data_IF_532514400385
#
_entry.id   IF_532514400385
#
_cell.length_a   1.000
_cell.length_b   1.000
_cell.length_c   1.000
_cell.angle_alpha   90.00
_cell.angle_beta   90.00
_cell.angle_gamma   90.00
#
_symmetry.space_group_name_H-M   'P 1'
#
loop_
_entity.id
_entity.type
_entity.pdbx_description
1 polymer ?
#
# COMPACT_ATOMS: atom_id res chain seq x y z
N UNK A 1 -6.73 12.10 -13.17
CA UNK A 1 -5.80 12.21 -12.11
C UNK A 1 -6.51 11.49 -10.79
N UNK A 2 -5.51 10.97 -10.63
CA UNK A 2 -6.09 10.11 -8.79
C UNK A 2 -5.60 11.11 -7.80
N UNK A 3 -6.91 11.04 -6.88
CA UNK A 3 -6.66 11.88 -5.34
C UNK A 3 -6.44 10.97 -4.35
N UNK A 4 -5.01 10.90 -3.77
CA UNK A 4 -3.95 10.18 -3.08
C UNK A 4 -4.02 10.55 -1.60
N UNK A 5 -4.55 10.19 -0.48
CA UNK A 5 -4.66 10.68 0.83
C UNK A 5 -3.65 9.36 2.07
N UNK A 6 -2.59 10.13 2.31
CA UNK A 6 -1.84 9.49 2.83
C UNK A 6 -1.64 9.95 4.19
N UNK A 7 -1.05 9.20 5.57
CA UNK A 7 -0.68 9.96 6.93
C UNK A 7 0.16 11.18 7.12
N UNK A 8 0.11 12.20 8.00
CA UNK A 8 0.90 13.17 7.81
C UNK A 8 2.44 13.02 8.48
N UNK A 9 2.81 11.56 8.89
CA UNK A 9 4.16 10.83 9.73
C UNK A 9 4.58 10.52 8.38
N UNK A 10 6.12 10.98 8.69
CA UNK A 10 7.04 10.37 7.55
C UNK A 10 6.85 10.95 5.78
N UNK A 11 6.29 12.35 5.81
CA UNK A 11 5.83 12.98 4.84
C UNK A 11 6.70 12.85 3.73
N UNK A 12 8.12 13.07 3.71
CA UNK A 12 9.12 13.11 2.94
C UNK A 12 9.21 11.40 2.16
N UNK A 13 9.42 11.10 3.30
CA UNK A 13 9.60 9.33 3.15
C UNK A 13 8.18 8.96 1.77
N UNK A 14 7.17 9.20 2.37
CA UNK A 14 5.99 9.38 1.32
C UNK A 14 5.40 9.75 0.68
N UNK A 15 5.93 11.28 0.07
CA UNK A 15 5.79 11.60 -0.80
C UNK A 15 6.47 11.21 -1.54
N UNK A 16 8.22 10.97 -1.81
CA UNK A 16 9.33 10.04 -2.39
C UNK A 16 8.72 8.66 -2.82
N UNK A 17 8.07 7.55 -2.25
CA UNK A 17 7.88 6.48 -2.28
C UNK A 17 6.41 6.65 -3.78
N UNK A 18 5.32 7.90 -3.23
CA UNK A 18 4.21 8.04 -4.25
C UNK A 18 4.33 8.41 -5.42
N UNK A 19 5.49 9.29 -5.55
CA UNK A 19 6.23 9.69 -6.69
C UNK A 19 6.84 9.03 -7.56
N UNK A 20 7.30 7.73 -7.05
CA UNK A 20 7.88 6.70 -7.49
C UNK A 20 7.14 5.59 -7.99
N UNK A 21 6.04 5.32 -7.56
CA UNK A 21 5.44 4.08 -7.76
C UNK A 21 4.38 5.25 -8.78
N UNK A 22 4.05 6.20 -8.65
CA UNK A 22 2.86 7.02 -9.16
C UNK A 22 3.94 7.61 -11.11
N UNK A 23 4.37 7.90 -10.17
CA UNK A 23 5.22 9.10 -11.66
C UNK A 23 5.81 7.97 -12.29
N UNK A 24 6.87 7.20 -11.74
CA UNK A 24 8.21 6.21 -12.64
C UNK A 24 7.15 5.33 -12.90
N UNK A 25 7.13 4.55 -12.19
CA UNK A 25 6.75 3.04 -12.43
C UNK A 25 5.37 3.23 -13.16
N UNK A 26 4.12 3.62 -12.47
CA UNK A 26 2.86 3.20 -13.48
C UNK A 26 3.13 4.83 -14.25
N UNK A 27 3.50 5.62 -14.38
CA UNK A 27 2.94 6.86 -15.06
C UNK A 27 1.41 7.19 -15.20
N UNK A 28 1.48 8.01 -14.06
CA UNK A 28 -0.15 7.84 -13.44
C UNK A 28 -0.09 9.20 -12.80
N UNK A 29 -1.28 10.35 -13.47
CA UNK A 29 -1.19 11.54 -12.60
C UNK A 29 -1.74 11.73 -10.94
N UNK A 30 -1.05 12.03 -9.96
CA UNK A 30 -1.28 11.78 -8.79
C UNK A 30 -1.24 13.44 -8.22
N UNK A 31 -2.54 13.69 -7.46
CA UNK A 31 -2.59 14.64 -6.31
C UNK A 31 -2.59 14.29 -4.88
N UNK A 32 -1.62 14.35 -4.16
CA UNK A 32 -0.95 13.98 -3.09
C UNK A 32 -1.84 15.00 -1.66
N UNK A 33 -2.69 14.91 -0.84
CA UNK A 33 -3.04 14.83 0.15
C UNK A 33 -2.85 14.57 1.65
N UNK A 34 -2.53 15.22 2.67
CA UNK A 34 -2.06 14.30 4.29
C UNK A 34 -3.44 14.62 4.79
N UNK A 35 -3.69 13.16 5.14
CA UNK A 35 -5.02 13.46 6.26
C UNK A 35 -4.60 12.39 7.56
N UNK A 36 -5.29 12.69 8.29
CA UNK A 36 -5.38 12.50 9.71
C UNK A 36 -5.79 10.64 9.88
N UNK A 37 -6.06 10.57 8.92
CA UNK A 37 -6.25 8.41 8.60
C UNK A 37 -4.85 7.90 9.68
N UNK A 38 -4.96 6.76 9.69
CA UNK A 38 -4.02 5.91 10.01
C UNK A 38 -3.73 5.08 8.53
N UNK A 39 -4.24 5.04 7.28
CA UNK A 39 -4.58 4.09 5.98
C UNK A 39 -3.90 5.39 5.20
N UNK A 40 -3.56 4.80 3.94
CA UNK A 40 -3.60 5.44 2.69
C UNK A 40 -4.80 5.01 1.75
N UNK A 41 -5.13 5.93 1.28
CA UNK A 41 -6.49 6.06 0.42
C UNK A 41 -6.30 6.84 -1.21
N UNK A 42 -6.81 5.72 -1.90
CA UNK A 42 -6.81 6.33 -3.13
C UNK A 42 -7.91 6.86 -4.14
N UNK A 43 -8.41 7.48 -4.37
CA UNK A 43 -10.01 8.39 -4.84
C UNK A 43 -9.34 8.05 -6.22
N UNK A 44 -10.65 7.86 -7.18
CA UNK A 44 -10.87 7.95 -8.82
C UNK A 44 -12.48 8.04 -8.98
N UNK A 45 -13.12 8.76 -9.37
CA UNK A 45 -14.18 8.66 -9.74
C UNK A 45 -15.26 8.96 -8.23
N UNK A 46 -16.29 8.00 -8.07
CA UNK A 46 -16.95 7.38 -7.28
C UNK A 46 -16.44 6.38 -6.58
N UNK A 47 -15.47 5.95 -6.77
CA UNK A 47 -14.63 4.72 -5.91
C UNK A 47 -13.32 4.82 -5.11
N UNK A 48 -12.58 4.18 -4.12
CA UNK A 48 -11.90 4.13 -3.23
C UNK A 48 -11.23 2.91 -3.03
N UNK A 49 -9.77 2.66 -2.66
CA UNK A 49 -8.77 1.77 -2.74
C UNK A 49 -8.33 2.23 -1.28
N UNK A 50 -8.45 1.07 -0.28
CA UNK A 50 -7.76 1.57 0.77
C UNK A 50 -6.12 0.99 0.87
N UNK A 51 -5.81 0.85 1.89
CA UNK A 51 -4.06 0.34 1.71
C UNK A 51 -3.64 0.67 3.10
N UNK A 52 -3.53 -0.45 4.02
CA UNK A 52 -3.11 -0.17 5.33
C UNK A 52 -1.18 0.42 5.38
N UNK A 53 -1.36 1.22 6.71
CA UNK A 53 -0.45 1.94 6.39
C UNK A 53 0.73 1.09 7.55
N UNK A 54 1.48 -0.12 7.52
CA UNK A 54 1.98 -0.93 8.54
C UNK A 54 3.39 -0.75 8.73
N UNK A 55 4.25 -0.39 7.91
CA UNK A 55 5.71 -0.81 8.23
C UNK A 55 6.14 1.13 8.28
N UNK A 56 5.18 2.13 8.26
CA UNK A 56 5.73 3.74 8.67
C UNK A 56 4.98 3.38 10.32
N UNK A 57 3.51 2.93 10.16
CA UNK A 57 3.23 2.65 11.96
C UNK A 57 3.65 1.88 12.44
N UNK A 58 4.07 0.70 12.25
CA UNK A 58 5.52 -0.12 13.20
C UNK A 58 6.91 0.70 12.96
N UNK A 59 7.34 1.93 12.52
CA UNK A 59 8.57 1.92 12.68
C UNK A 59 8.31 3.46 13.28
N UNK A 60 7.39 3.90 13.52
CA UNK A 60 7.15 5.59 14.04
C UNK A 60 7.68 5.12 15.74
N UNK A 61 7.53 4.28 16.21
CA UNK A 61 8.34 3.49 17.39
C UNK A 61 9.81 3.27 17.50
N UNK A 62 9.91 2.47 16.29
CA UNK A 62 11.70 1.61 15.95
C UNK A 62 11.48 1.89 15.15
N UNK A 63 12.07 3.53 14.50
CA UNK A 63 12.89 3.58 13.04
C UNK A 63 14.05 3.64 12.98
N UNK A 64 14.28 2.54 11.58
CA UNK A 64 15.48 1.89 11.34
C UNK A 64 15.86 0.68 12.95
N UNK A 65 15.02 0.20 13.58
CA UNK A 65 15.50 -0.83 14.43
C UNK A 65 15.07 -2.06 13.71
N UNK A 66 15.05 -3.41 14.81
CA UNK A 66 14.94 -5.00 13.79
C UNK A 66 13.70 -5.18 14.02
N UNK A 67 12.58 -4.17 15.05
CA UNK A 67 11.32 -4.37 15.02
C UNK A 67 10.50 -3.22 13.95
N UNK A 68 11.11 -3.12 13.03
CA UNK A 68 10.75 -2.11 11.70
C UNK A 68 11.26 -2.90 10.62
N UNK A 69 11.48 -4.40 10.80
CA UNK A 69 11.60 -5.19 9.15
C UNK A 69 10.56 -5.59 9.55
N UNK A 70 10.02 -6.54 8.20
CA UNK A 70 9.38 -7.46 7.95
C UNK A 70 9.16 -8.80 8.99
N UNK A 71 8.13 -9.17 9.34
CA UNK A 71 8.24 -10.61 10.17
C UNK A 71 8.36 -11.53 9.76
N UNK A 72 9.42 -12.65 9.95
CA UNK A 72 9.75 -13.86 9.32
C UNK A 72 8.72 -14.89 9.91
N UNK A 73 8.75 -16.24 9.29
CA UNK A 73 8.38 -16.35 7.67
C UNK A 73 8.01 -15.27 7.38
N UNK A 74 8.11 -14.77 6.05
CA UNK A 74 6.96 -14.38 5.41
C UNK A 74 5.84 -14.90 4.76
N UNK A 75 4.38 -14.33 5.08
CA UNK A 75 3.19 -14.34 4.82
C UNK A 75 3.44 -14.70 3.30
N UNK A 76 2.56 -15.55 2.12
CA UNK A 76 2.27 -15.72 1.32
C UNK A 76 0.91 -15.04 0.51
N UNK A 77 1.00 -14.56 -0.46
CA UNK A 77 -0.37 -14.40 -0.94
C UNK A 77 -0.38 -14.60 -2.56
N UNK A 78 -1.44 -16.03 -2.80
CA UNK A 78 -1.81 -16.62 -4.08
C UNK A 78 -2.81 -15.64 -4.54
N UNK A 79 -2.20 -14.85 -5.57
CA UNK A 79 -3.23 -13.63 -6.20
C UNK A 79 -4.61 -14.20 -7.09
N UNK A 80 -3.93 -15.43 -7.27
CA UNK A 80 -5.13 -15.89 -8.47
C UNK A 80 -6.56 -16.08 -7.18
N UNK A 81 -6.55 -16.55 -6.07
CA UNK A 81 -7.61 -16.61 -5.80
C UNK A 81 -8.42 -15.06 -4.64
N UNK A 82 -7.67 -14.23 -5.30
CA UNK A 82 -8.25 -12.52 -4.78
C UNK A 82 -9.46 -12.33 -5.91
N UNK A 83 -9.20 -12.85 -7.36
CA UNK A 83 -10.56 -12.93 -8.22
C UNK A 83 -9.89 -11.22 -9.06
N UNK A 84 -8.76 -11.10 -9.17
CA UNK A 84 -8.08 -9.79 -9.93
C UNK A 84 -7.27 -10.77 -10.94
N UNK A 85 -7.61 -9.80 -11.53
CA UNK A 85 -6.74 -9.99 -13.10
C UNK A 85 -5.76 -9.56 -13.56
N UNK A 86 -4.63 -10.23 -13.11
CA UNK A 86 -3.16 -9.18 -13.20
C UNK A 86 -2.31 -10.01 -13.46
N UNK A 87 -1.19 -9.61 -14.52
CA UNK A 87 -0.76 -10.15 -15.25
C UNK A 87 0.61 -10.37 -14.56
N UNK A 88 1.11 -10.82 -13.93
CA UNK A 88 1.96 -11.17 -12.67
C UNK A 88 3.43 -12.29 -13.66
N UNK A 89 4.55 -11.77 -12.52
CA UNK A 89 5.31 -13.07 -12.98
C UNK A 89 5.01 -14.45 -12.55
N UNK A 90 4.76 -14.37 -10.80
CA UNK A 90 4.57 -15.54 -10.03
C UNK A 90 3.46 -14.67 -9.62
N UNK A 91 2.51 -15.89 -9.27
CA UNK A 91 0.76 -15.85 -8.44
C UNK A 91 1.39 -15.82 -6.98
N UNK A 92 2.22 -16.52 -6.71
CA UNK A 92 2.79 -16.38 -5.04
C UNK A 92 3.41 -14.36 -4.98
N UNK A 93 3.07 -14.11 -4.23
CA UNK A 93 3.65 -12.83 -3.82
C UNK A 93 3.85 -12.49 -2.48
N UNK A 94 5.04 -12.74 -2.10
CA UNK A 94 5.16 -11.98 -0.64
C UNK A 94 4.77 -11.33 0.13
N UNK A 95 4.02 -11.14 1.01
CA UNK A 95 3.41 -10.25 2.18
C UNK A 95 4.85 -10.01 3.05
N UNK A 96 5.64 -8.94 2.44
CA UNK A 96 6.27 -8.15 3.93
C UNK A 96 5.48 -6.89 4.68
N UNK A 97 4.42 -6.79 4.87
CA UNK A 97 3.66 -5.64 5.69
C UNK A 97 2.46 -5.87 5.40
N UNK A 98 1.82 -5.88 6.11
CA UNK A 98 -0.18 -6.44 6.09
C UNK A 98 -0.30 -7.56 6.30
N UNK A 99 -1.13 -7.88 5.44
CA UNK A 99 -1.69 -9.43 5.09
C UNK A 99 -1.93 -9.65 3.82
N UNK A 100 -2.37 -11.08 3.03
CA UNK A 100 -2.34 -11.26 2.23
C UNK A 100 -4.31 -10.74 1.49
N UNK A 101 -4.21 -10.65 0.83
CA UNK A 101 -5.51 -10.40 0.03
C UNK A 101 -5.65 -8.72 -0.62
N UNK A 102 -7.08 -9.10 -1.46
CA UNK A 102 -7.88 -7.98 -1.73
C UNK A 102 -9.22 -8.47 -1.75
N UNK A 103 -10.00 -7.38 -1.48
CA UNK A 103 -11.45 -7.55 -2.01
C UNK A 103 -12.17 -6.06 -2.29
N UNK A 104 -13.15 -6.29 -2.77
CA UNK A 104 -14.10 -5.41 -3.00
C UNK A 104 -15.64 -5.17 -1.95
N UNK A 105 -15.90 -4.00 -1.04
CA UNK A 105 -17.20 -3.62 -0.59
C UNK A 105 -18.35 -4.27 -1.56
N UNK A 106 -19.55 -3.54 -0.52
CA UNK A 106 -20.99 -3.71 -1.56
C UNK A 106 -20.88 -2.90 -2.46
N UNK A 107 -20.20 -1.85 -2.23
CA UNK A 107 -20.50 -0.66 -3.04
C UNK A 107 -19.11 -0.39 -4.25
N UNK A 108 -18.45 -1.05 -4.19
CA UNK A 108 -17.37 -1.57 -4.95
C UNK A 108 -15.89 -0.68 -4.73
N UNK A 109 -15.49 -0.68 -3.84
CA UNK A 109 -14.18 0.24 -2.83
C UNK A 109 -13.41 -0.92 -2.92
N UNK A 110 -12.40 -0.91 -3.02
CA UNK A 110 -11.32 -1.73 -3.16
C UNK A 110 -10.45 -1.46 -1.60
N UNK A 111 -10.03 -2.72 -1.26
CA UNK A 111 -9.38 -2.97 -0.09
C UNK A 111 -7.95 -3.80 -0.44
N UNK A 112 -6.60 -3.43 -0.30
CA UNK A 112 -5.86 -4.20 -0.73
C UNK A 112 -5.32 -4.29 0.48
N UNK A 113 -5.36 -5.37 1.31
CA UNK A 113 -4.53 -5.74 2.52
C UNK A 113 -2.51 -5.99 2.76
N UNK A 114 -2.32 -5.64 1.70
CA UNK A 114 -0.74 -5.49 1.29
C UNK A 114 -0.51 -3.99 1.60
N UNK A 115 0.51 -3.65 2.50
CA UNK A 115 0.88 -2.49 2.59
C UNK A 115 2.18 -2.41 1.70
N UNK A 116 2.14 -1.96 0.32
CA UNK A 116 2.84 -2.01 -0.71
C UNK A 116 3.35 -0.66 -0.51
N UNK A 117 3.29 0.41 -0.20
CA UNK A 117 4.13 1.70 0.23
C UNK A 117 5.46 1.05 1.13
N UNK A 118 5.20 0.59 2.56
CA UNK A 118 6.23 0.36 3.12
C UNK A 118 6.72 -0.95 2.44
N UNK A 119 6.62 -2.10 1.73
CA UNK A 119 7.00 -2.89 0.82
C UNK A 119 8.19 -2.56 -0.02
N UNK A 120 8.06 -1.10 -0.80
CA UNK A 120 8.81 -0.95 -1.58
C UNK A 120 10.40 -0.44 -1.05
N UNK A 121 10.36 -0.51 0.59
CA UNK A 121 12.08 -0.04 1.05
C UNK A 121 12.81 -1.70 0.81
N UNK A 122 12.31 -2.51 0.89
CA UNK A 122 12.84 -3.53 0.93
C UNK A 122 13.20 -4.32 -0.46
#
# INVERSE_FOLDING_TARGET
MLDFKQPSSFSAERDWICSFIFGEILGLPLRISNETSSDYTIHHANRKLTIPDVFFSSASSNWLELESLPELPLACWSVSTSGLDVNLVDDVVPVLFGAPGFYLDEIGNGYLNLDIFGSVFF
#
